data_IF_253342689559
#
_entry.id   IF_253342689559
#
_cell.length_a   1.000
_cell.length_b   1.000
_cell.length_c   1.000
_cell.angle_alpha   90.00
_cell.angle_beta   90.00
_cell.angle_gamma   90.00
#
_symmetry.space_group_name_H-M   'P 1'
#
loop_
_entity.id
_entity.type
_entity.pdbx_description
1 polymer ?
#
# COMPACT_ATOMS: atom_id res chain seq x y z
N UNK A 1 7.48 -9.25 1.72
CA UNK A 1 8.40 -8.07 2.20
C UNK A 1 8.28 -7.32 0.63
N UNK A 2 9.22 -7.76 -0.20
CA UNK A 2 9.77 -6.87 -1.45
C UNK A 2 8.87 -6.14 -1.95
N UNK A 3 7.77 -6.60 -1.98
CA UNK A 3 6.34 -6.52 -3.37
C UNK A 3 5.52 -5.09 -1.62
N UNK A 4 5.17 -5.63 -0.42
CA UNK A 4 4.90 -4.46 0.14
C UNK A 4 5.63 -3.19 0.40
N UNK A 5 6.99 -2.99 -0.01
CA UNK A 5 8.32 -2.11 0.05
C UNK A 5 8.02 -1.57 -1.59
N UNK A 6 7.80 -2.11 -2.33
CA UNK A 6 7.62 -1.51 -3.77
C UNK A 6 6.12 -0.45 -3.56
N UNK A 7 5.09 -1.58 -3.15
CA UNK A 7 3.91 -0.55 -2.65
C UNK A 7 3.51 0.84 -2.37
N UNK A 8 4.69 0.80 -0.72
CA UNK A 8 4.83 1.73 -0.36
C UNK A 8 5.62 3.25 -1.04
N UNK A 9 6.53 2.16 -1.84
CA UNK A 9 7.69 2.99 -2.62
C UNK A 9 6.89 4.14 -3.95
N UNK A 10 6.01 3.62 -3.97
CA UNK A 10 4.74 3.81 -5.17
C UNK A 10 4.06 4.99 -4.80
N UNK A 11 3.31 4.71 -3.73
CA UNK A 11 2.88 5.76 -2.92
C UNK A 11 3.22 6.53 -2.21
N UNK A 12 4.66 6.55 -2.09
CA UNK A 12 5.51 7.73 -1.33
C UNK A 12 5.38 8.83 -2.92
N UNK A 13 6.10 8.45 -3.93
CA UNK A 13 6.17 8.97 -5.19
C UNK A 13 5.11 9.57 -5.76
N UNK A 14 4.10 9.11 -5.15
CA UNK A 14 2.51 10.51 -5.78
C UNK A 14 2.20 11.05 -4.80
N UNK A 15 2.92 11.56 -3.71
CA UNK A 15 3.04 12.69 -2.86
C UNK A 15 2.26 13.47 -2.34
N UNK A 16 1.40 12.02 -2.06
CA UNK A 16 -0.52 12.18 -1.03
C UNK A 16 -1.24 12.41 -2.09
N UNK A 17 -0.67 12.10 -3.55
CA UNK A 17 -1.90 11.93 -4.39
C UNK A 17 -2.43 10.64 -4.49
N UNK A 18 -3.95 10.42 -4.49
CA UNK A 18 -4.37 9.14 -4.80
C UNK A 18 -4.30 8.74 -6.01
N UNK A 19 -4.18 7.02 -5.66
CA UNK A 19 -3.68 6.23 -6.73
C UNK A 19 -4.88 5.36 -6.74
N UNK A 20 -4.75 4.57 -7.98
CA UNK A 20 -5.96 3.43 -8.42
C UNK A 20 -5.06 2.13 -7.99
N UNK A 21 -5.91 0.98 -7.37
CA UNK A 21 -5.14 -0.22 -7.23
C UNK A 21 -4.97 -0.54 -8.86
N UNK A 22 -5.30 -0.33 -9.73
CA UNK A 22 -4.65 -0.58 -10.72
C UNK A 22 -3.35 -0.19 -11.27
N UNK A 23 -3.51 1.31 -11.33
CA UNK A 23 -2.34 1.89 -11.48
C UNK A 23 -1.25 1.68 -10.73
N UNK A 24 -1.38 1.36 -9.60
CA UNK A 24 -0.23 0.71 -8.72
C UNK A 24 0.10 -0.49 -9.18
N UNK A 25 -1.01 -1.61 -9.51
CA UNK A 25 -0.69 -2.75 -10.09
C UNK A 25 0.11 -2.31 -11.64
N UNK A 26 0.19 -1.61 -12.03
CA UNK A 26 0.98 -1.63 -13.33
C UNK A 26 2.19 -0.95 -13.47
N UNK A 27 2.40 -0.02 -12.47
CA UNK A 27 3.47 1.06 -12.21
C UNK A 27 4.82 -0.62 -11.68
N UNK A 28 4.08 -1.06 -10.54
CA UNK A 28 5.44 -1.92 -9.60
C UNK A 28 5.11 -3.37 -10.87
N UNK A 29 4.15 -3.75 -11.61
CA UNK A 29 4.36 -4.86 -12.22
C UNK A 29 3.87 -6.22 -11.26
N UNK A 30 2.79 -5.86 -10.77
CA UNK A 30 1.86 -7.00 -9.86
C UNK A 30 0.40 -7.05 -10.26
N UNK A 31 -0.08 -7.99 -9.86
CA UNK A 31 -1.60 -8.53 -10.10
C UNK A 31 -2.23 -7.57 -9.24
N UNK A 32 -3.08 -7.27 -9.74
CA UNK A 32 -4.38 -6.05 -8.97
C UNK A 32 -5.02 -6.99 -7.80
N UNK A 33 -4.57 -8.08 -7.87
CA UNK A 33 -5.50 -8.57 -6.89
C UNK A 33 -4.78 -8.83 -5.50
N UNK A 34 -3.33 -8.94 -5.46
CA UNK A 34 -2.42 -8.85 -4.96
C UNK A 34 -1.89 -7.96 -4.29
N UNK A 35 -1.96 -6.52 -5.28
CA UNK A 35 -1.63 -5.47 -4.61
C UNK A 35 -2.93 -5.09 -3.93
N UNK A 36 -4.41 -5.69 -4.22
CA UNK A 36 -4.68 -5.16 -2.85
C UNK A 36 -5.20 -5.93 -2.15
N UNK A 37 -5.01 -7.18 -2.12
CA UNK A 37 -4.79 -8.06 -0.98
C UNK A 37 -3.21 -7.58 -0.11
N UNK A 38 -2.48 -7.13 -0.40
CA UNK A 38 -1.60 -6.77 0.63
C UNK A 38 -1.66 -5.43 1.28
N UNK A 39 -2.29 -4.55 0.44
CA UNK A 39 -2.93 -3.46 0.79
C UNK A 39 -3.67 -3.40 2.25
N UNK A 40 -4.33 -4.40 1.88
CA UNK A 40 -5.53 -5.19 3.08
C UNK A 40 -5.13 -5.42 4.12
N UNK A 41 -4.17 -6.38 3.74
CA UNK A 41 -3.11 -6.88 4.76
C UNK A 41 -2.61 -6.58 5.74
N UNK A 42 -1.20 -5.54 5.06
CA UNK A 42 -0.22 -4.86 5.93
C UNK A 42 -0.13 -3.89 5.85
N UNK A 43 -0.61 -2.93 4.78
CA UNK A 43 -0.50 -1.57 5.03
C UNK A 43 -2.09 -0.41 5.18
N UNK A 44 -2.93 -1.64 5.98
CA UNK A 44 -4.19 -0.51 6.43
C UNK A 44 -4.32 0.57 7.23
N UNK A 45 -3.59 0.33 8.06
CA UNK A 45 -3.13 1.57 9.12
C UNK A 45 -2.33 2.97 8.45
N UNK A 46 -1.60 2.53 7.49
CA UNK A 46 -0.81 3.79 6.96
C UNK A 46 -1.40 4.33 5.82
N UNK A 47 -2.82 3.50 5.47
CA UNK A 47 -3.05 3.98 4.20
C UNK A 47 -4.56 4.41 4.00
N UNK A 48 -5.03 5.69 3.52
CA UNK A 48 -6.51 6.10 3.39
C UNK A 48 -7.11 5.36 1.81
N UNK A 49 -8.14 4.24 2.36
CA UNK A 49 -8.71 3.84 1.10
C UNK A 49 -9.79 4.51 0.71
N UNK A 50 -10.40 4.69 -0.61
CA UNK A 50 -11.85 5.52 -0.82
C UNK A 50 -11.84 4.65 -2.19
N UNK A 51 -13.28 4.05 -1.68
CA UNK A 51 -14.23 3.47 -2.64
C UNK A 51 -15.12 4.30 -3.67
N UNK A 52 -15.35 4.36 -4.43
CA UNK A 52 -16.06 4.88 -5.45
C UNK A 52 -16.99 4.15 -6.23
N UNK A 53 -17.99 4.65 -6.35
CA UNK A 53 -19.60 4.02 -6.77
C UNK A 53 -19.84 4.54 -7.81
N UNK A 54 -20.71 3.91 -8.90
CA UNK A 54 -21.09 2.40 -8.90
C UNK A 54 -19.42 1.59 -9.34
N UNK A 55 -18.62 2.50 -9.90
CA UNK A 55 -17.70 1.41 -10.48
C UNK A 55 -16.62 0.66 -9.78
N UNK A 56 -17.02 0.63 -8.20
CA UNK A 56 -16.31 -0.29 -7.23
C UNK A 56 -14.71 -0.23 -7.59
N UNK A 57 -14.30 0.85 -7.77
CA UNK A 57 -12.79 1.33 -8.05
C UNK A 57 -12.29 1.91 -6.01
N UNK A 58 -11.20 1.39 -6.16
CA UNK A 58 -10.75 1.84 -5.13
C UNK A 58 -9.31 2.87 -5.40
N UNK A 59 -9.40 3.76 -4.47
CA UNK A 59 -8.47 4.82 -4.85
C UNK A 59 -7.75 4.68 -3.28
N UNK A 60 -6.18 4.60 -3.44
CA UNK A 60 -5.08 4.43 -2.41
C UNK A 60 -4.25 5.89 -2.00
N UNK A 61 -3.83 6.23 -0.99
CA UNK A 61 -2.87 7.09 -0.61
C UNK A 61 -2.01 7.21 0.66
N UNK A 62 -1.28 7.37 0.79
CA UNK A 62 -0.63 6.88 2.07
C UNK A 62 -1.42 8.30 3.42
N UNK A 63 -1.51 8.00 4.15
CA UNK A 63 -2.07 9.11 5.26
C UNK A 63 -1.20 10.23 5.34
N UNK A 64 -1.48 11.13 5.25
CA UNK A 64 -0.74 12.78 5.63
C UNK A 64 0.14 12.57 6.50
N UNK A 65 1.53 13.10 6.35
CA UNK A 65 2.26 13.06 7.58
C UNK A 65 2.93 11.85 7.73
N UNK A 66 2.46 10.64 6.97
CA UNK A 66 3.21 9.10 7.22
C UNK A 66 4.78 9.16 6.91
N UNK A 67 5.60 8.70 8.12
CA UNK A 67 7.05 8.28 7.65
C UNK A 67 7.02 7.20 6.82
N UNK A 68 7.49 7.18 5.78
CA UNK A 68 8.15 5.85 5.26
C UNK A 68 8.52 4.85 6.03
N UNK A 69 9.87 5.49 6.94
CA UNK A 69 11.04 4.73 7.72
C UNK A 69 9.90 4.03 9.24
N UNK A 70 8.77 4.55 9.68
CA UNK A 70 7.59 4.06 10.67
C UNK A 70 7.50 2.77 9.47
N UNK A 71 6.91 3.03 8.73
CA UNK A 71 5.86 1.72 7.90
C UNK A 71 7.21 0.63 8.03
N UNK A 72 8.23 0.91 7.41
CA UNK A 72 9.22 -0.09 7.25
C UNK A 72 9.87 -0.63 8.72
N UNK A 73 9.44 -0.02 9.79
CA UNK A 73 9.96 -0.64 10.78
C UNK A 73 9.11 -1.42 11.59
N UNK A 74 8.15 -0.79 11.14
CA UNK A 74 7.18 -1.28 11.37
C UNK A 74 6.64 -2.95 10.92
N UNK A 75 6.75 -3.04 9.67
CA UNK A 75 6.49 -4.53 8.89
C UNK A 75 7.78 -4.97 9.66
N UNK A 76 8.97 -4.78 9.53
CA UNK A 76 10.30 -5.10 10.02
C UNK A 76 9.51 -5.96 11.54
N UNK A 77 9.39 -5.31 12.61
CA UNK A 77 8.68 -5.90 13.69
C UNK A 77 7.80 -7.14 13.85
N UNK A 78 6.65 -6.98 12.03
CA UNK A 78 5.84 -7.98 12.17
C UNK A 78 6.00 -9.13 11.79
N UNK A 79 7.09 -8.69 10.82
CA UNK A 79 7.92 -9.93 10.33
C UNK A 79 8.67 -10.80 10.93
N UNK A 80 9.55 -10.47 12.17
CA UNK A 80 9.96 -11.27 12.65
C UNK A 80 9.20 -11.77 14.42
N UNK A 81 7.73 -11.10 14.41
CA UNK A 81 6.91 -12.01 15.14
C UNK A 81 6.08 -13.00 14.31
N UNK A 82 5.91 -12.90 13.03
CA UNK A 82 5.41 -13.88 12.38
C UNK A 82 6.71 -14.98 11.94
N UNK A 83 7.43 -15.20 12.36
CA UNK A 83 8.88 -15.75 11.62
C UNK A 83 9.29 -16.34 12.96
N UNK A 84 8.47 -17.95 13.24
CA UNK A 84 8.69 -18.94 13.99
C UNK A 84 9.17 -20.15 12.92
#
# INVERSE_FOLDING_TARGET
MENIIKIVKCLKQAEEGWLWIREISRRIDLHHKTVSRLINSHLVMFVEIQRLEPFNVQMIRLKPGTDINNIFRFLSVMEKINEK
#
